data_IF_048495715373
#
_entry.id   IF_048495715373
#
_cell.length_a   1.000
_cell.length_b   1.000
_cell.length_c   1.000
_cell.angle_alpha   90.00
_cell.angle_beta   90.00
_cell.angle_gamma   90.00
#
_symmetry.space_group_name_H-M   'P 1'
#
loop_
_entity.id
_entity.type
_entity.pdbx_description
1 polymer ?
#
# COMPACT_ATOMS: atom_id res chain seq x y z
N UNK A 1 30.85 -7.34 -11.02
CA UNK A 1 29.71 -7.35 -10.81
C UNK A 1 28.94 -6.80 -9.69
N UNK A 2 27.99 -5.87 -9.95
CA UNK A 2 27.50 -5.60 -8.30
C UNK A 2 26.27 -6.30 -8.11
N UNK A 3 26.17 -7.17 -6.92
CA UNK A 3 24.70 -7.79 -6.84
C UNK A 3 23.67 -7.41 -6.44
N UNK A 4 22.83 -7.44 -7.48
CA UNK A 4 21.42 -6.18 -7.53
C UNK A 4 20.66 -6.73 -6.44
N UNK A 5 20.88 -7.92 -5.66
CA UNK A 5 20.81 -8.44 -4.43
C UNK A 5 20.52 -7.45 -3.02
N UNK A 6 22.02 -6.82 -3.09
CA UNK A 6 22.27 -6.43 -2.18
C UNK A 6 21.15 -4.69 -2.16
N UNK A 7 21.34 -4.29 -3.49
CA UNK A 7 20.35 -3.01 -3.99
C UNK A 7 19.30 -3.38 -3.36
N UNK A 8 18.40 -3.82 -3.43
CA UNK A 8 16.67 -4.90 -2.86
C UNK A 8 16.76 -4.60 -1.85
N UNK A 9 18.05 -4.87 -0.69
CA UNK A 9 17.70 -5.07 0.48
C UNK A 9 18.15 -3.90 1.29
N UNK A 10 18.65 -2.91 0.43
CA UNK A 10 19.09 -1.71 0.95
C UNK A 10 17.75 -0.60 1.23
N UNK A 11 16.95 -0.73 0.10
CA UNK A 11 15.75 0.01 0.10
C UNK A 11 15.08 -0.44 0.85
N UNK A 12 14.62 -1.63 1.73
CA UNK A 12 13.90 -2.25 2.29
C UNK A 12 14.55 -1.35 3.61
N UNK A 13 15.64 -1.40 4.26
CA UNK A 13 16.40 -1.44 4.91
C UNK A 13 16.03 -0.17 5.13
N UNK A 14 16.17 0.89 4.45
CA UNK A 14 15.91 2.14 4.49
C UNK A 14 14.77 2.59 4.62
N UNK A 15 13.62 1.50 4.12
CA UNK A 15 12.17 1.87 4.84
C UNK A 15 11.51 1.55 5.66
N UNK A 16 12.81 0.32 6.49
CA UNK A 16 12.18 -0.11 7.62
C UNK A 16 12.83 1.20 9.06
N UNK A 17 13.65 2.34 8.31
CA UNK A 17 14.82 3.04 9.32
C UNK A 17 13.63 4.70 9.50
N UNK A 18 13.05 5.05 8.82
CA UNK A 18 11.58 5.85 8.99
C UNK A 18 10.40 5.52 9.86
N UNK A 19 10.64 6.11 10.89
CA UNK A 19 9.29 6.46 12.03
C UNK A 19 8.16 6.34 11.26
N UNK A 20 7.65 6.88 10.39
CA UNK A 20 6.38 6.93 9.81
C UNK A 20 6.61 7.45 8.19
N UNK A 21 5.26 6.76 7.70
CA UNK A 21 5.29 6.53 5.64
C UNK A 21 3.83 7.59 5.49
N UNK A 22 3.72 8.98 5.00
CA UNK A 22 2.59 8.35 4.11
C UNK A 22 2.33 8.11 2.91
N UNK A 23 1.51 6.94 2.92
CA UNK A 23 1.22 6.46 1.46
C UNK A 23 0.16 6.38 0.88
N UNK A 24 -0.13 6.94 -0.92
CA UNK A 24 -1.17 7.16 -1.16
C UNK A 24 -1.66 5.93 -2.20
N UNK A 25 -2.62 5.63 -2.30
CA UNK A 25 -2.60 4.61 -3.34
C UNK A 25 -4.03 5.12 -4.52
N UNK A 26 -3.38 4.54 -5.92
CA UNK A 26 -3.71 5.65 -6.95
C UNK A 26 -4.04 4.41 -7.56
N UNK A 27 -5.16 4.65 -8.89
CA UNK A 27 -5.73 3.75 -9.66
C UNK A 27 -6.65 3.99 -10.44
N UNK A 28 -7.36 3.27 -11.02
CA UNK A 28 -8.88 3.56 -11.91
C UNK A 28 -9.91 2.85 -11.01
N UNK A 29 -10.86 3.23 -11.59
CA UNK A 29 -11.99 2.40 -10.57
C UNK A 29 -12.23 1.51 -10.70
N UNK A 30 -12.74 0.24 -9.32
CA UNK A 30 -12.37 -1.31 -9.57
C UNK A 30 -11.40 -1.59 -9.56
N UNK A 31 -10.05 -0.72 -9.41
CA UNK A 31 -8.96 -1.89 -9.01
C UNK A 31 -8.45 -2.55 -7.53
N UNK A 32 -9.39 -2.78 -6.92
CA UNK A 32 -9.48 -3.19 -5.62
C UNK A 32 -8.37 -2.03 -4.38
N UNK A 33 -8.19 -1.08 -4.81
CA UNK A 33 -7.62 -0.38 -3.76
C UNK A 33 -7.99 -0.21 -2.33
N UNK A 34 -9.54 -0.08 -2.26
CA UNK A 34 -9.96 -0.63 -0.98
C UNK A 34 -9.57 -2.14 -0.37
N UNK A 35 -9.81 -2.82 -1.55
CA UNK A 35 -9.71 -4.24 -0.83
C UNK A 35 -7.99 -4.28 -0.50
N UNK A 36 -7.50 -3.48 -1.36
CA UNK A 36 -5.54 -3.96 -0.43
C UNK A 36 -5.50 -3.28 0.96
N UNK A 37 -6.05 -2.07 1.07
CA UNK A 37 -6.03 -1.28 2.08
C UNK A 37 -6.37 -2.01 3.51
N UNK A 38 -7.90 -2.83 3.69
CA UNK A 38 -8.38 -3.70 4.39
C UNK A 38 -7.50 -5.02 4.73
N UNK A 39 -6.75 -5.19 3.49
CA UNK A 39 -5.93 -6.51 3.75
C UNK A 39 -4.65 -5.95 4.10
N UNK A 40 -4.20 -5.42 3.92
CA UNK A 40 -3.00 -4.59 5.12
C UNK A 40 -3.27 -3.76 6.15
N UNK A 41 -4.68 -3.50 6.73
CA UNK A 41 -5.09 -3.45 8.00
C UNK A 41 -5.15 -4.62 8.70
N UNK A 42 -6.26 -5.11 8.71
CA UNK A 42 -6.29 -6.59 9.14
C UNK A 42 -5.78 -7.70 8.72
N UNK A 43 -5.12 -8.20 8.00
CA UNK A 43 -4.23 -9.41 7.14
C UNK A 43 -5.44 -10.50 6.86
N UNK A 44 -6.61 -10.16 6.63
CA UNK A 44 -7.85 -10.93 5.69
C UNK A 44 -8.63 -10.17 4.71
N UNK A 45 -8.32 -11.19 3.82
CA UNK A 45 -9.00 -11.25 2.59
C UNK A 45 -10.30 -11.02 2.55
N UNK A 46 -10.70 -9.84 2.68
CA UNK A 46 -12.10 -9.02 3.23
C UNK A 46 -12.97 -8.96 1.74
N UNK A 47 -13.85 -9.49 1.09
CA UNK A 47 -14.96 -8.69 0.20
C UNK A 47 -15.44 -7.03 0.49
N UNK A 48 -14.57 -6.29 -0.12
CA UNK A 48 -15.13 -5.25 -0.26
C UNK A 48 -16.23 -4.41 -0.63
N UNK A 49 -17.18 -3.92 -0.62
CA UNK A 49 -18.11 -3.29 -0.95
C UNK A 49 -17.15 -1.92 -2.38
N UNK A 50 -18.11 -1.90 -3.22
CA UNK A 50 -17.68 -0.69 -4.05
C UNK A 50 -17.26 0.95 -3.49
N UNK A 51 -16.46 1.61 -3.11
CA UNK A 51 -16.97 2.98 -2.50
C UNK A 51 -17.92 3.46 -3.75
N UNK A 52 -19.17 4.03 -2.82
CA UNK A 52 -19.38 5.15 -3.68
C UNK A 52 -18.50 6.38 -3.66
N UNK A 53 -18.28 6.76 -4.91
CA UNK A 53 -17.11 7.16 -5.13
C UNK A 53 -16.63 8.55 -4.22
N UNK A 54 -15.39 8.79 -4.08
CA UNK A 54 -15.06 10.16 -2.80
C UNK A 54 -15.76 10.63 -2.32
N UNK A 55 -15.28 10.22 -0.80
CA UNK A 55 -15.73 11.13 0.47
C UNK A 55 -14.72 11.70 1.14
N UNK A 56 -14.90 13.07 0.22
CA UNK A 56 -13.33 13.95 1.11
C UNK A 56 -14.68 14.20 2.55
N UNK A 57 -14.45 14.29 3.74
CA UNK A 57 -14.75 14.73 4.76
C UNK A 57 -14.04 15.70 5.24
N UNK A 58 -14.64 17.02 5.16
CA UNK A 58 -14.05 18.32 5.31
C UNK A 58 -13.80 18.51 7.23
#
# INVERSE_FOLDING_TARGET
>A
MGNVLLDQISILSSLLSFQSFHVVILGFDCAGKTTVLYRLQFNESVNTVPTKGFKTEN
#
